data_IF_640733976211
#
_entry.id   IF_640733976211
#
_cell.length_a   1.000
_cell.length_b   1.000
_cell.length_c   1.000
_cell.angle_alpha   90.00
_cell.angle_beta   90.00
_cell.angle_gamma   90.00
#
_symmetry.space_group_name_H-M   'P 1'
#
loop_
_entity.id
_entity.type
_entity.pdbx_description
1 polymer ?
#
# COMPACT_ATOMS: atom_id res chain seq x y z
N UNK A 1 -16.14 1.78 -26.00
CA UNK A 1 -16.95 0.44 -26.11
C UNK A 1 -17.13 0.14 -24.54
N UNK A 2 -18.63 0.22 -24.01
CA UNK A 2 -18.79 -0.62 -22.74
C UNK A 2 -18.74 -1.87 -22.26
N UNK A 3 -17.55 -2.38 -20.92
CA UNK A 3 -17.12 -3.22 -21.00
C UNK A 3 -18.34 -4.26 -20.02
N UNK A 4 -18.39 -5.35 -20.25
CA UNK A 4 -19.20 -6.20 -20.03
C UNK A 4 -19.35 -6.35 -18.45
N UNK A 5 -20.67 -7.04 -17.59
CA UNK A 5 -19.82 -6.96 -15.82
C UNK A 5 -19.77 -7.76 -15.72
N UNK A 6 -19.59 -8.71 -16.06
CA UNK A 6 -18.73 -10.28 -15.97
C UNK A 6 -17.04 -9.94 -16.24
N UNK A 7 -17.02 -9.57 -17.63
CA UNK A 7 -15.11 -9.08 -17.57
C UNK A 7 -14.76 -7.84 -16.27
N UNK A 8 -15.47 -7.14 -16.19
CA UNK A 8 -15.62 -5.99 -15.10
C UNK A 8 -15.22 -6.75 -13.78
N UNK A 9 -15.81 -7.93 -13.47
CA UNK A 9 -15.52 -8.51 -11.89
C UNK A 9 -14.18 -9.45 -12.09
N UNK A 10 -14.13 -9.95 -13.17
CA UNK A 10 -12.61 -10.32 -13.51
C UNK A 10 -11.45 -9.82 -13.52
N UNK A 11 -11.47 -8.65 -13.78
CA UNK A 11 -10.95 -7.26 -14.00
C UNK A 11 -10.28 -7.31 -12.09
N UNK A 12 -11.18 -6.80 -11.49
CA UNK A 12 -11.40 -6.00 -10.02
C UNK A 12 -10.41 -7.59 -9.37
N UNK A 13 -11.15 -8.37 -9.94
CA UNK A 13 -10.37 -9.89 -8.71
C UNK A 13 -9.18 -10.27 -9.51
N UNK A 14 -8.41 -9.59 -10.59
CA UNK A 14 -6.99 -10.07 -10.76
C UNK A 14 -6.49 -8.74 -9.67
N UNK A 15 -6.77 -7.75 -10.10
CA UNK A 15 -6.56 -6.55 -9.44
C UNK A 15 -5.93 -6.54 -7.26
N UNK A 16 -7.10 -7.54 -7.27
CA UNK A 16 -7.20 -7.72 -5.65
C UNK A 16 -5.96 -9.15 -5.49
N UNK A 17 -6.08 -9.76 -6.25
CA UNK A 17 -4.75 -10.64 -6.56
C UNK A 17 -4.01 -10.41 -6.28
N UNK A 18 -3.40 -9.47 -7.38
CA UNK A 18 -2.41 -9.11 -7.30
C UNK A 18 -1.35 -7.73 -5.78
N UNK A 19 -2.66 -6.87 -5.67
CA UNK A 19 -2.53 -6.06 -4.05
C UNK A 19 -2.28 -7.42 -3.25
N UNK A 20 -2.74 -8.38 -2.78
CA UNK A 20 -2.94 -9.32 -1.83
C UNK A 20 -0.71 -10.06 -2.23
N UNK A 21 -0.87 -9.95 -3.17
CA UNK A 21 0.43 -10.87 -3.42
C UNK A 21 1.52 -9.46 -2.97
N UNK A 22 1.48 -8.29 -3.33
CA UNK A 22 2.24 -7.29 -3.33
C UNK A 22 2.63 -6.90 -1.83
N UNK A 23 1.53 -6.92 -0.93
CA UNK A 23 1.29 -6.39 0.26
C UNK A 23 2.17 -7.84 1.10
N UNK A 24 1.84 -9.23 0.85
CA UNK A 24 2.70 -10.06 1.38
C UNK A 24 4.06 -10.11 1.16
N UNK A 25 4.59 -9.75 -0.10
CA UNK A 25 6.16 -9.17 -0.69
C UNK A 25 6.95 -8.11 0.32
N UNK A 26 6.33 -7.20 0.04
CA UNK A 26 6.52 -5.97 1.39
C UNK A 26 6.67 -6.14 2.79
N UNK A 27 5.68 -7.00 3.20
CA UNK A 27 5.76 -7.77 4.87
C UNK A 27 7.23 -8.11 4.71
N UNK A 28 7.16 -9.23 4.08
CA UNK A 28 8.34 -10.22 4.21
C UNK A 28 9.74 -9.41 3.93
N UNK A 29 9.79 -8.19 2.85
CA UNK A 29 11.13 -7.62 2.42
C UNK A 29 11.05 -6.90 3.37
N UNK A 30 10.51 -5.89 4.11
CA UNK A 30 10.74 -5.05 5.22
C UNK A 30 10.56 -5.69 6.71
N UNK A 31 10.26 -7.03 6.71
CA UNK A 31 10.36 -7.81 8.27
C UNK A 31 9.16 -7.17 9.21
N UNK A 32 8.21 -6.49 8.24
CA UNK A 32 6.73 -6.23 8.77
C UNK A 32 6.06 -7.30 9.54
N UNK A 33 4.79 -6.92 9.95
CA UNK A 33 3.66 -7.88 10.48
C UNK A 33 2.65 -6.81 9.63
N UNK A 34 2.05 -8.29 8.39
CA UNK A 34 0.54 -7.80 8.38
C UNK A 34 -0.64 -7.24 9.24
N UNK A 35 -1.31 -6.67 9.46
CA UNK A 35 -2.50 -6.44 10.06
C UNK A 35 -3.61 -6.55 9.24
N UNK A 36 -4.66 -7.09 9.89
CA UNK A 36 -6.17 -7.02 9.58
C UNK A 36 -6.44 -5.62 9.66
N UNK A 37 -7.13 -5.23 8.03
CA UNK A 37 -7.62 -3.78 8.15
C UNK A 37 -8.98 -3.65 9.28
N UNK A 38 -8.99 -2.53 10.35
CA UNK A 38 -10.37 -2.46 11.36
C UNK A 38 -11.40 -2.28 10.34
N UNK A 39 -12.27 -3.26 11.27
CA UNK A 39 -13.78 -2.56 10.17
C UNK A 39 -13.86 -3.26 9.07
N UNK A 40 -12.72 -3.90 8.07
CA UNK A 40 -13.32 -3.95 7.11
C UNK A 40 -14.02 -4.97 6.31
N UNK A 41 -13.90 -4.81 5.05
CA UNK A 41 -15.17 -5.69 4.68
C UNK A 41 -14.02 -7.06 4.11
N UNK A 42 -14.27 -7.84 3.63
CA UNK A 42 -13.51 -8.90 3.04
C UNK A 42 -12.97 -8.66 2.34
N UNK A 43 -11.85 -8.90 2.22
CA UNK A 43 -10.91 -8.08 0.86
C UNK A 43 -10.55 -6.92 1.01
N UNK A 44 -10.43 -6.17 2.14
CA UNK A 44 -9.49 -5.30 1.72
C UNK A 44 -8.37 -5.14 2.53
N UNK A 45 -7.62 -4.27 2.17
CA UNK A 45 -6.02 -4.73 3.10
C UNK A 45 -6.00 -4.00 4.16
N UNK A 46 -5.01 -4.74 4.50
CA UNK A 46 -5.06 -4.04 6.30
C UNK A 46 -3.11 -3.33 6.31
N UNK A 47 -2.32 -2.76 7.32
CA UNK A 47 -1.46 -2.14 7.11
C UNK A 47 -0.27 -3.03 7.48
N UNK A 48 1.02 -3.04 7.09
CA UNK A 48 1.68 -3.43 7.79
C UNK A 48 2.97 -2.83 8.80
N UNK A 49 2.88 -3.60 9.75
CA UNK A 49 3.61 -2.66 11.21
C UNK A 49 4.77 -3.12 11.09
N UNK A 50 5.53 -1.64 10.86
CA UNK A 50 7.38 -2.27 11.12
C UNK A 50 7.62 -1.78 12.28
N UNK A 51 7.29 -1.77 13.49
CA UNK A 51 7.77 -0.80 14.75
C UNK A 51 7.81 0.38 14.80
N UNK A 52 8.10 1.28 14.56
CA UNK A 52 8.39 2.50 14.27
C UNK A 52 7.70 2.80 13.62
N UNK A 53 7.08 2.67 12.25
CA UNK A 53 6.18 3.04 11.13
C UNK A 53 5.15 1.87 10.92
N UNK A 54 4.09 2.65 10.44
CA UNK A 54 3.19 1.82 9.89
C UNK A 54 2.56 2.44 8.61
N UNK A 55 2.66 1.15 7.68
CA UNK A 55 2.39 1.45 6.25
C UNK A 55 1.33 1.00 5.51
N UNK A 56 0.74 1.47 4.52
CA UNK A 56 -0.42 1.54 4.08
C UNK A 56 0.39 1.30 2.60
N UNK A 57 -0.07 -0.15 2.07
CA UNK A 57 0.27 -0.83 0.85
C UNK A 57 -0.54 -0.71 -0.32
N UNK A 58 -0.44 -0.47 -1.37
CA UNK A 58 -1.34 0.16 -2.25
C UNK A 58 -0.25 -0.13 -3.59
N UNK A 59 -1.06 -0.82 -4.61
CA UNK A 59 -0.57 -1.66 -5.82
C UNK A 59 -1.69 -1.60 -6.80
N UNK A 60 -0.93 -1.40 -7.80
CA UNK A 60 -2.00 -1.58 -9.27
C UNK A 60 -1.03 -2.00 -10.20
N UNK A 61 -1.91 -2.58 -11.50
CA UNK A 61 -0.98 -2.98 -12.74
C UNK A 61 -1.11 -2.08 -13.74
N UNK A 62 -2.20 -0.88 -13.55
CA UNK A 62 -2.11 0.40 -14.72
C UNK A 62 -0.46 0.77 -14.01
N UNK A 63 0.16 1.85 -15.35
CA UNK A 63 1.13 2.51 -15.44
C UNK A 63 1.10 3.80 -14.23
N UNK A 64 -0.14 4.12 -13.84
CA UNK A 64 -0.36 5.14 -13.41
C UNK A 64 -1.29 5.18 -11.79
N UNK A 65 -0.65 5.31 -11.07
CA UNK A 65 -1.63 5.43 -9.69
C UNK A 65 -2.21 6.86 -9.34
N UNK A 66 -3.29 7.13 -9.21
CA UNK A 66 -4.03 8.51 -7.79
C UNK A 66 -3.05 8.38 -6.84
N UNK A 67 -2.90 9.21 -5.93
CA UNK A 67 -2.85 8.86 -4.46
C UNK A 67 -3.64 9.86 -3.84
N UNK A 68 -4.61 9.23 -3.04
CA UNK A 68 -5.66 10.25 -2.64
C UNK A 68 -5.17 10.57 -1.46
N UNK A 69 -5.74 12.04 -1.15
CA UNK A 69 -4.99 12.68 0.20
C UNK A 69 -5.69 11.62 1.36
N UNK A 70 -7.28 10.61 1.25
CA UNK A 70 -7.92 10.33 2.22
C UNK A 70 -6.89 8.86 2.63
N UNK A 71 -6.35 8.79 2.20
CA UNK A 71 -5.07 7.33 1.77
C UNK A 71 -4.10 7.74 3.04
N UNK A 72 -3.97 8.79 2.79
CA UNK A 72 -2.63 9.49 3.42
C UNK A 72 -2.65 10.22 4.85
N UNK A 73 -4.23 10.68 4.80
CA UNK A 73 -4.58 11.41 6.25
C UNK A 73 -5.15 10.30 7.18
N UNK A 74 -5.69 8.87 6.90
CA UNK A 74 -6.08 7.53 7.52
C UNK A 74 -4.50 7.00 8.00
N UNK A 75 -3.99 7.12 6.74
CA UNK A 75 -2.80 6.02 7.53
C UNK A 75 -2.01 6.66 8.97
N UNK A 76 -1.72 8.02 8.48
CA UNK A 76 -1.35 9.22 9.76
C UNK A 76 -1.93 9.14 10.45
N UNK A 77 -3.24 9.77 10.29
CA UNK A 77 -4.31 9.18 11.31
C UNK A 77 -3.89 7.89 13.12
N UNK A 78 -4.11 7.10 12.05
CA UNK A 78 -3.56 5.61 12.67
C UNK A 78 -2.35 5.05 13.54
N UNK A 79 -1.14 5.78 12.44
CA UNK A 79 0.20 6.05 12.93
C UNK A 79 0.13 6.90 14.18
N UNK A 80 -0.30 8.02 14.13
CA UNK A 80 0.11 9.00 15.74
C UNK A 80 -0.87 8.53 16.72
N UNK A 81 -2.53 7.60 16.63
CA UNK A 81 -2.94 6.71 17.79
C UNK A 81 -1.69 6.15 18.42
N UNK A 82 -1.09 5.50 17.69
CA UNK A 82 -0.08 4.56 18.42
C UNK A 82 1.34 4.60 18.75
N UNK A 83 1.60 5.95 18.29
CA UNK A 83 3.18 7.22 18.71
C UNK A 83 3.91 6.32 17.31
N UNK A 84 3.27 5.88 16.32
CA UNK A 84 4.01 5.35 15.16
C UNK A 84 4.60 6.52 13.67
N UNK A 85 5.36 6.64 13.14
CA UNK A 85 5.11 7.38 11.62
C UNK A 85 4.36 6.65 10.20
N UNK A 86 3.58 7.58 9.68
CA UNK A 86 2.97 7.14 8.94
C UNK A 86 4.13 7.06 7.14
N UNK A 87 3.57 5.64 6.63
CA UNK A 87 4.39 5.91 5.54
C UNK A 87 3.56 4.79 4.20
N UNK A 88 3.20 5.45 3.21
CA UNK A 88 2.56 4.71 2.18
C UNK A 88 3.63 4.04 0.98
N UNK A 89 3.59 2.56 1.05
CA UNK A 89 4.09 1.73 0.11
C UNK A 89 3.46 1.56 -1.47
N UNK A 90 3.64 2.37 -2.88
CA UNK A 90 3.24 2.25 -3.73
C UNK A 90 4.06 0.73 -4.63
N UNK A 91 3.34 0.03 -5.34
CA UNK A 91 3.76 -0.70 -6.15
C UNK A 91 3.50 -0.73 -7.65
N UNK A 92 3.75 -0.55 -8.17
CA UNK A 92 3.53 -1.02 -9.52
C UNK A 92 3.96 -2.44 -10.33
N UNK A 93 3.08 -3.01 -10.63
CA UNK A 93 3.08 -4.30 -10.42
C UNK A 93 2.87 -4.83 -11.62
N UNK A 94 3.11 -6.74 -12.07
CA UNK A 94 2.46 -7.14 -13.34
C UNK A 94 1.10 -8.14 -13.07
N UNK A 95 0.03 -8.77 -14.25
CA UNK A 95 -0.99 -9.72 -13.63
C UNK A 95 -0.33 -9.96 -12.53
N UNK A 96 0.48 -11.23 -12.52
CA UNK A 96 0.85 -11.67 -11.67
C UNK A 96 1.24 -11.24 -10.09
N UNK A 97 1.28 -9.95 -9.53
CA UNK A 97 1.72 -9.37 -8.53
C UNK A 97 3.12 -9.12 -8.52
N UNK A 98 3.72 -9.10 -9.30
CA UNK A 98 5.23 -9.47 -9.38
C UNK A 98 5.68 -7.98 -9.78
N UNK A 99 6.54 -7.50 -8.97
CA UNK A 99 7.28 -5.63 -8.86
C UNK A 99 8.12 -5.32 -10.76
N UNK A 100 7.19 -4.56 -11.14
CA UNK A 100 7.82 -3.68 -12.27
C UNK A 100 9.20 -3.19 -11.74
N UNK A 101 10.17 -3.41 -12.60
CA UNK A 101 11.50 -2.76 -12.62
C UNK A 101 11.63 -1.25 -11.86
N UNK A 102 12.16 -1.01 -10.80
CA UNK A 102 12.10 -0.06 -10.12
C UNK A 102 10.42 0.69 -10.18
N UNK A 103 9.53 -0.44 -9.41
CA UNK A 103 8.40 -0.11 -9.58
C UNK A 103 7.52 0.24 -7.96
N UNK A 104 8.82 -0.07 -7.22
CA UNK A 104 8.09 0.05 -5.53
C UNK A 104 8.81 1.02 -4.78
N UNK A 105 7.93 1.94 -4.18
CA UNK A 105 7.77 3.13 -3.87
C UNK A 105 7.94 3.20 -2.22
N UNK A 106 8.24 3.61 -1.67
CA UNK A 106 7.88 4.30 0.06
C UNK A 106 7.40 5.74 -0.51
N UNK A 107 6.54 6.29 0.15
CA UNK A 107 6.44 7.54 0.30
C UNK A 107 5.96 8.23 2.17
N UNK A 108 6.76 9.17 2.32
CA UNK A 108 6.89 9.21 3.62
C UNK A 108 6.00 11.26 3.59
N UNK A 109 5.45 11.54 5.22
CA UNK A 109 5.70 12.86 4.86
C UNK A 109 6.66 13.69 5.00
N UNK A 110 6.65 14.61 4.20
CA UNK A 110 7.57 16.05 4.10
C UNK A 110 8.65 16.12 5.38
N UNK A 111 7.08 16.00 6.57
CA UNK A 111 8.73 16.15 7.70
C UNK A 111 9.53 15.04 8.54
N UNK A 112 8.51 13.80 8.22
CA UNK A 112 9.63 12.60 8.51
C UNK A 112 10.92 12.52 7.69
N UNK A 113 10.61 13.05 6.26
CA UNK A 113 11.60 13.08 5.19
C UNK A 113 12.88 14.58 6.12
N UNK A 114 12.57 15.57 6.51
CA UNK A 114 13.50 16.34 7.25
C UNK A 114 14.26 16.22 8.47
N UNK A 115 13.33 15.33 9.15
CA UNK A 115 13.76 14.51 10.21
C UNK A 115 15.03 13.40 9.61
N UNK A 116 14.64 12.85 8.80
CA UNK A 116 15.72 11.74 8.40
C UNK A 116 16.79 11.91 7.37
N UNK A 117 16.71 13.47 6.98
CA UNK A 117 17.84 14.54 6.35
C UNK A 117 18.71 14.54 7.40
N UNK A 118 17.90 14.94 8.59
CA UNK A 118 19.43 15.87 9.53
C UNK A 118 20.13 14.87 9.91
N UNK A 119 19.71 13.55 9.88
CA UNK A 119 20.17 12.50 10.28
C UNK A 119 21.93 11.94 9.32
N UNK A 120 22.02 12.49 8.36
CA UNK A 120 22.37 12.27 6.98
C UNK A 120 24.07 13.23 7.18
#
# INVERSE_FOLDING_TARGET
MTELPYMRRKTQHKIGRAGRKSEKRLTKDLEGRARPASGAMAGAKGDIDLGPILLEAKSTTQESMSVKLSWLLKIAREARAEGKSAALAISFVNEEGQPLLDGEWVCISKQKFQEMFQWL
#
